data_IF_437158092541
#
_entry.id   IF_437158092541
#
_cell.length_a   1.000
_cell.length_b   1.000
_cell.length_c   1.000
_cell.angle_alpha   90.00
_cell.angle_beta   90.00
_cell.angle_gamma   90.00
#
_symmetry.space_group_name_H-M   'P 1'
#
loop_
_entity.id
_entity.type
_entity.pdbx_description
1 polymer ?
#
# COMPACT_ATOMS: atom_id res chain seq x y z
N UNK A 1 1.17 -5.69 26.58
CA UNK A 1 2.43 -5.19 26.44
C UNK A 1 2.13 -4.01 25.42
N UNK A 2 3.54 -2.86 25.72
CA UNK A 2 3.12 -1.83 25.15
C UNK A 2 3.37 -1.67 23.50
N UNK A 3 3.04 -1.16 22.60
CA UNK A 3 3.37 -1.13 21.32
C UNK A 3 4.48 -0.49 21.32
N UNK A 4 5.85 -1.05 20.71
CA UNK A 4 7.58 -0.32 20.56
C UNK A 4 7.15 -0.45 19.06
N UNK A 5 7.60 0.92 18.99
CA UNK A 5 8.51 0.62 16.95
C UNK A 5 9.80 -0.57 16.90
N UNK A 6 9.41 -0.97 15.80
CA UNK A 6 10.59 -2.23 14.88
C UNK A 6 11.92 -1.28 14.63
N UNK A 7 13.18 -2.28 14.96
CA UNK A 7 14.10 -1.79 15.13
C UNK A 7 14.29 -1.22 13.35
N UNK A 8 15.68 -0.39 13.36
CA UNK A 8 16.26 0.19 12.39
C UNK A 8 16.83 -1.18 11.44
N UNK A 9 17.00 -2.48 11.59
CA UNK A 9 17.53 -3.43 11.05
C UNK A 9 16.24 -4.22 10.74
N UNK A 10 15.04 -3.92 11.40
CA UNK A 10 13.46 -4.92 10.72
C UNK A 10 13.10 -3.81 9.57
N UNK A 11 12.83 -4.63 8.26
CA UNK A 11 12.39 -4.05 7.03
C UNK A 11 10.72 -3.72 7.41
N UNK A 12 10.51 -2.15 7.29
CA UNK A 12 9.36 -1.64 7.68
C UNK A 12 8.47 -1.87 6.30
N UNK A 13 7.28 -2.34 6.43
CA UNK A 13 6.39 -2.36 5.38
C UNK A 13 5.66 -0.28 5.00
N UNK A 14 6.06 -0.25 3.87
CA UNK A 14 5.41 0.68 3.19
C UNK A 14 4.15 1.12 3.47
N UNK A 15 4.22 2.52 3.86
CA UNK A 15 2.63 3.57 3.61
C UNK A 15 2.24 4.22 2.93
N UNK A 16 1.80 4.43 1.81
CA UNK A 16 1.58 5.07 0.81
C UNK A 16 0.71 5.94 1.36
N UNK A 17 0.21 7.29 1.86
CA UNK A 17 -1.34 8.23 1.80
C UNK A 17 -1.13 8.49 -0.17
N UNK A 18 -2.37 8.20 -0.55
CA UNK A 18 -2.62 8.41 -2.17
C UNK A 18 -3.88 8.90 -2.12
N UNK A 19 -3.68 10.55 -2.84
CA UNK A 19 -5.02 11.14 -3.18
C UNK A 19 -5.53 10.20 -4.74
N UNK A 20 -7.14 10.47 -4.57
CA UNK A 20 -7.87 10.18 -5.67
C UNK A 20 -7.10 10.34 -7.03
N UNK A 21 -6.26 11.96 -7.24
CA UNK A 21 -5.73 12.05 -8.64
C UNK A 21 -4.51 11.44 -8.89
N UNK A 22 -4.18 11.14 -7.87
CA UNK A 22 -2.54 10.66 -7.96
C UNK A 22 -2.62 9.03 -7.90
N UNK A 23 -3.64 8.71 -7.74
CA UNK A 23 -3.65 6.92 -7.67
C UNK A 23 -3.26 6.34 -8.75
N UNK A 24 -3.67 6.89 -10.20
CA UNK A 24 -3.25 6.51 -11.16
C UNK A 24 -1.36 6.42 -11.28
N UNK A 25 -0.78 7.36 -11.09
CA UNK A 25 0.58 7.65 -11.03
C UNK A 25 1.30 6.32 -10.21
N UNK A 26 0.86 6.71 -8.64
CA UNK A 26 1.30 5.82 -7.87
C UNK A 26 1.47 4.47 -8.27
N UNK A 27 -0.03 4.00 -8.71
CA UNK A 27 -0.23 2.60 -8.88
C UNK A 27 0.96 2.46 -10.43
N UNK A 28 1.05 3.03 -11.37
CA UNK A 28 2.25 2.67 -12.51
C UNK A 28 3.89 2.52 -11.95
N UNK A 29 3.67 3.42 -11.05
CA UNK A 29 5.24 3.36 -10.64
C UNK A 29 5.19 2.50 -9.26
N UNK A 30 4.49 1.47 -9.13
CA UNK A 30 4.73 0.69 -8.10
C UNK A 30 4.40 -0.76 -9.14
N UNK A 31 3.86 -0.60 -10.29
CA UNK A 31 3.42 -1.87 -10.83
C UNK A 31 2.44 -2.69 -10.50
N UNK A 32 1.52 -2.15 -10.25
CA UNK A 32 -0.06 -2.49 -9.17
C UNK A 32 -0.90 -2.55 -10.15
N UNK A 33 -1.10 -1.42 -11.01
CA UNK A 33 -2.54 -1.45 -11.31
C UNK A 33 -3.97 -2.50 -11.89
N UNK A 34 -3.05 -3.70 -12.16
CA UNK A 34 -3.87 -4.75 -12.39
C UNK A 34 -4.71 -5.19 -10.60
N UNK A 35 -3.82 -4.96 -9.38
CA UNK A 35 -4.16 -5.51 -8.54
C UNK A 35 -5.21 -4.30 -8.04
N UNK A 36 -4.97 -2.90 -8.34
CA UNK A 36 -5.56 -1.86 -8.19
C UNK A 36 -6.93 -2.40 -8.43
N UNK A 37 -7.44 -2.10 -9.78
CA UNK A 37 -8.29 -2.44 -10.99
C UNK A 37 -9.17 -3.39 -9.91
N UNK A 38 -8.67 -4.70 -9.52
CA UNK A 38 -9.73 -5.48 -9.28
C UNK A 38 -10.10 -5.88 -8.34
N UNK A 39 -9.16 -4.85 -7.40
CA UNK A 39 -9.64 -4.83 -6.11
C UNK A 39 -10.41 -3.12 -5.88
N UNK A 40 -11.10 -2.68 -7.10
CA UNK A 40 -11.85 -1.62 -7.16
C UNK A 40 -11.49 -0.43 -6.10
N UNK A 41 -10.15 -0.47 -5.84
CA UNK A 41 -9.69 0.81 -5.13
C UNK A 41 -9.82 1.92 -5.85
N UNK A 42 -10.34 3.38 -4.92
CA UNK A 42 -10.07 4.08 -5.84
C UNK A 42 -9.47 5.51 -4.50
N UNK A 43 -8.76 5.48 -3.60
CA UNK A 43 -7.95 5.95 -2.81
C UNK A 43 -9.32 6.83 -2.01
N UNK A 44 -10.24 6.74 -1.74
CA UNK A 44 -11.26 7.72 -0.62
C UNK A 44 -10.50 7.62 0.43
N UNK A 45 -11.01 8.87 1.11
CA UNK A 45 -10.59 8.94 2.90
C UNK A 45 -11.16 7.49 3.52
N UNK A 46 -10.19 6.76 4.26
CA UNK A 46 -9.93 5.85 5.00
C UNK A 46 -9.84 4.68 4.09
N UNK A 47 -10.34 4.50 2.98
CA UNK A 47 -10.15 3.10 2.45
C UNK A 47 -8.26 3.03 2.59
N UNK A 48 -8.22 1.54 2.54
CA UNK A 48 -6.81 0.46 2.88
C UNK A 48 -6.94 -0.51 1.51
N UNK A 49 -5.95 -0.65 1.06
CA UNK A 49 -5.52 -1.78 -0.25
C UNK A 49 -3.84 -2.09 0.45
N UNK A 50 -4.25 -3.31 0.77
CA UNK A 50 -2.67 -4.03 0.82
C UNK A 50 -2.36 -4.37 -0.18
N UNK A 51 -0.78 -4.33 -0.30
CA UNK A 51 -0.63 -4.95 -1.51
C UNK A 51 -0.09 -6.33 -1.57
N UNK A 52 0.00 -7.48 -2.22
CA UNK A 52 0.76 -8.32 -1.70
C UNK A 52 2.42 -8.65 -2.38
N UNK A 53 3.48 -8.75 -2.30
CA UNK A 53 4.98 -9.58 -2.84
C UNK A 53 4.46 -10.76 -3.43
N UNK A 54 5.29 -11.37 -4.05
CA UNK A 54 4.84 -12.11 -5.01
C UNK A 54 5.80 -13.83 -4.08
N UNK A 55 5.92 -13.41 -2.97
CA UNK A 55 5.89 -14.52 -1.92
C UNK A 55 4.45 -14.40 -0.89
N UNK A 56 3.74 -13.90 -1.08
CA UNK A 56 2.31 -13.59 -0.02
C UNK A 56 2.33 -13.04 0.66
N UNK A 57 4.04 -12.29 1.02
CA UNK A 57 4.17 -11.16 1.98
C UNK A 57 3.43 -9.82 1.90
N UNK A 58 3.28 -8.70 2.32
CA UNK A 58 2.99 -7.53 2.29
C UNK A 58 4.20 -6.74 1.75
N UNK A 59 3.71 -6.18 0.45
CA UNK A 59 4.85 -5.77 -0.35
C UNK A 59 4.78 -3.72 0.49
N UNK A 60 3.22 -3.41 0.46
CA UNK A 60 3.23 -2.12 0.74
C UNK A 60 1.99 -2.10 0.73
N UNK A 61 1.27 -0.93 1.58
CA UNK A 61 -0.14 -0.44 1.71
C UNK A 61 -0.57 1.19 0.86
N UNK A 62 -1.46 0.82 0.50
CA UNK A 62 -1.85 1.86 -0.38
C UNK A 62 -2.95 2.54 0.97
N UNK A 63 -3.01 3.96 0.99
CA UNK A 63 -4.27 4.81 2.01
C UNK A 63 -4.69 5.93 1.28
N UNK A 64 -6.00 5.98 1.66
CA UNK A 64 -6.55 7.03 1.08
C UNK A 64 -7.49 8.01 1.70
#
# INVERSE_FOLDING_TARGET
MLPIFAKKSETAIPIHVVESDSLKTISMELNIEDWVNINQFKASLGNILIVPASNGLISCVLVG
#
